data_IF_225160131540
#
_entry.id   IF_225160131540
#
_cell.length_a   1.000
_cell.length_b   1.000
_cell.length_c   1.000
_cell.angle_alpha   90.00
_cell.angle_beta   90.00
_cell.angle_gamma   90.00
#
_symmetry.space_group_name_H-M   'P 1'
#
loop_
_entity.id
_entity.type
_entity.pdbx_description
1 polymer ?
#
# COMPACT_ATOMS: atom_id res chain seq x y z
N UNK A 1 0.05 -13.10 -7.74
CA UNK A 1 -0.30 -11.78 -7.84
C UNK A 1 -0.64 -11.55 -9.63
N UNK A 2 0.85 -12.07 -10.23
CA UNK A 2 1.01 -12.17 -11.79
C UNK A 2 -0.14 -12.81 -12.22
N UNK A 3 -0.70 -13.69 -12.23
CA UNK A 3 -1.58 -14.93 -12.94
C UNK A 3 -2.99 -13.91 -12.62
N UNK A 4 -3.14 -13.40 -11.77
CA UNK A 4 -4.23 -12.56 -11.43
C UNK A 4 -4.56 -11.35 -12.38
N UNK A 5 -3.18 -10.71 -12.55
CA UNK A 5 -3.69 -9.47 -13.38
C UNK A 5 -3.04 -9.59 -14.56
N UNK A 6 -2.67 -10.75 -15.51
CA UNK A 6 -2.32 -10.97 -16.59
C UNK A 6 -4.13 -11.54 -16.78
N UNK A 7 -5.47 -11.51 -16.05
CA UNK A 7 -6.60 -11.71 -15.98
C UNK A 7 -7.70 -10.92 -15.77
N UNK A 8 -6.94 -9.47 -15.55
CA UNK A 8 -7.26 -8.17 -15.10
C UNK A 8 -7.61 -8.38 -13.41
N UNK A 9 -7.63 -9.43 -12.94
CA UNK A 9 -7.77 -9.39 -11.55
C UNK A 9 -6.88 -8.91 -10.98
N UNK A 10 -7.21 -9.28 -9.02
CA UNK A 10 -6.28 -8.82 -8.16
C UNK A 10 -6.25 -10.02 -7.27
N UNK A 11 -5.15 -9.81 -6.21
CA UNK A 11 -4.91 -11.26 -5.47
C UNK A 11 -4.43 -10.37 -4.32
N UNK A 12 -5.21 -10.10 -2.91
CA UNK A 12 -5.32 -10.14 -2.05
C UNK A 12 -4.74 -11.93 -0.60
N UNK A 13 -3.68 -10.67 0.37
CA UNK A 13 -3.44 -11.84 0.88
C UNK A 13 -4.10 -11.22 2.62
N UNK A 14 -5.07 -12.03 2.86
CA UNK A 14 -5.86 -11.84 4.24
C UNK A 14 -5.09 -11.48 5.60
N UNK A 15 -4.17 -12.60 5.95
CA UNK A 15 -3.74 -13.00 6.73
C UNK A 15 -1.74 -13.81 6.39
N UNK A 16 -1.08 -13.14 7.01
CA UNK A 16 0.55 -13.34 6.80
C UNK A 16 1.53 -13.09 8.03
N UNK A 17 2.52 -14.45 8.23
CA UNK A 17 2.99 -14.32 9.35
C UNK A 17 3.96 -12.66 9.38
N UNK A 18 3.76 -12.24 10.28
CA UNK A 18 3.99 -10.74 10.74
C UNK A 18 5.85 -10.49 9.94
N UNK A 19 6.33 -11.65 9.80
CA UNK A 19 8.08 -10.84 9.23
C UNK A 19 7.57 -10.96 7.55
N UNK A 20 6.89 -11.16 6.91
CA UNK A 20 6.89 -11.19 5.68
C UNK A 20 6.38 -9.52 5.25
N UNK A 21 5.80 -8.71 5.83
CA UNK A 21 5.31 -7.34 6.29
C UNK A 21 6.72 -6.04 5.90
N UNK A 22 8.06 -6.87 6.32
CA UNK A 22 9.03 -6.74 5.73
C UNK A 22 9.87 -6.40 4.92
N UNK A 23 9.14 -7.48 3.77
CA UNK A 23 10.02 -8.18 3.00
C UNK A 23 9.32 -8.08 1.23
N UNK A 24 7.98 -7.25 1.71
CA UNK A 24 6.53 -7.50 1.15
C UNK A 24 6.50 -6.01 0.74
N UNK A 25 6.22 -5.73 -0.73
CA UNK A 25 5.68 -4.23 -0.69
C UNK A 25 4.18 -4.34 -0.65
N UNK A 26 4.08 -3.89 0.22
CA UNK A 26 1.98 -4.42 0.87
C UNK A 26 1.42 -3.67 0.31
N UNK A 27 1.03 -2.72 -0.42
CA UNK A 27 0.88 -1.88 -1.31
C UNK A 27 0.38 -1.77 -3.09
N UNK A 28 1.73 -2.77 -3.18
CA UNK A 28 1.95 -2.72 -4.45
C UNK A 28 2.06 -1.73 -5.38
N UNK A 29 1.58 -1.90 -7.05
CA UNK A 29 1.48 -0.75 -7.78
C UNK A 29 0.61 0.24 -7.22
N UNK A 30 1.06 1.31 -7.20
CA UNK A 30 0.13 2.45 -7.06
C UNK A 30 0.12 3.19 -8.35
N UNK A 31 0.96 3.20 -8.97
CA UNK A 31 0.41 3.98 -10.42
C UNK A 31 0.07 5.30 -10.00
N UNK A 32 -0.84 6.14 -11.16
CA UNK A 32 -1.08 7.41 -10.93
C UNK A 32 -1.79 8.01 -9.73
N UNK A 33 -2.16 7.03 -9.21
CA UNK A 33 -3.10 7.01 -7.99
C UNK A 33 -2.06 7.79 -6.93
N UNK A 34 -0.58 7.47 -6.66
CA UNK A 34 0.50 7.94 -5.37
C UNK A 34 -0.07 9.54 -4.85
N UNK A 35 0.15 10.44 -5.78
CA UNK A 35 0.44 12.03 -6.03
C UNK A 35 -0.90 12.57 -5.20
N UNK A 36 -2.51 11.51 -5.25
CA UNK A 36 -3.42 12.13 -5.13
C UNK A 36 -3.51 11.26 -3.23
N UNK A 37 -3.03 10.71 -3.16
CA UNK A 37 -3.19 10.01 -1.47
C UNK A 37 -2.31 10.49 -0.90
N UNK A 38 -0.87 11.11 -1.38
CA UNK A 38 -0.13 11.73 -0.52
C UNK A 38 -0.72 13.36 -0.08
N UNK A 39 -1.33 13.89 -0.90
CA UNK A 39 -2.15 15.46 -0.92
C UNK A 39 -2.79 14.64 0.48
N UNK A 40 -4.21 13.84 0.28
CA UNK A 40 -4.86 13.39 1.27
C UNK A 40 -4.22 12.85 3.24
N UNK A 41 -3.06 12.11 2.83
CA UNK A 41 -2.43 12.35 3.57
C UNK A 41 -1.65 13.37 4.65
N UNK A 42 -0.79 14.44 3.58
CA UNK A 42 -0.64 15.71 4.17
C UNK A 42 -1.89 16.80 5.06
N UNK A 43 -2.95 16.34 4.22
CA UNK A 43 -3.89 17.41 4.67
C UNK A 43 -4.50 16.70 6.02
N UNK A 44 -4.71 15.25 6.17
CA UNK A 44 -5.12 15.05 7.65
C UNK A 44 -4.42 14.62 8.31
N UNK A 45 -2.94 14.08 7.98
CA UNK A 45 -1.79 13.76 8.78
C UNK A 45 -0.75 14.84 8.91
N UNK A 46 -0.78 15.95 8.72
CA UNK A 46 0.58 16.91 8.54
C UNK A 46 1.70 15.99 9.00
N UNK A 47 1.86 16.12 10.56
CA UNK A 47 2.98 15.76 11.50
C UNK A 47 3.20 13.98 11.59
N UNK A 48 2.29 13.38 10.56
CA UNK A 48 2.99 12.19 10.23
C UNK A 48 2.63 11.43 11.48
N UNK A 49 1.89 11.67 12.62
CA UNK A 49 1.51 10.65 13.65
C UNK A 49 0.62 9.29 13.20
N UNK A 50 0.18 9.39 12.72
CA UNK A 50 -0.63 8.18 12.42
C UNK A 50 0.04 7.33 11.66
N UNK A 51 0.04 5.77 12.24
CA UNK A 51 1.11 5.01 11.33
C UNK A 51 2.24 5.21 10.70
N UNK A 52 3.36 5.81 11.46
CA UNK A 52 4.80 6.22 10.98
C UNK A 52 5.22 4.95 10.14
N UNK A 53 5.78 5.17 9.00
CA UNK A 53 6.82 4.19 8.38
C UNK A 53 5.59 3.30 7.58
N UNK A 54 4.32 3.51 7.86
CA UNK A 54 3.76 2.64 6.95
C UNK A 54 2.86 3.75 5.64
N UNK A 55 3.36 3.37 4.36
CA UNK A 55 2.23 4.12 3.39
C UNK A 55 1.81 5.54 3.33
N UNK A 56 3.08 6.69 2.69
CA UNK A 56 2.57 7.65 2.49
C UNK A 56 2.73 8.52 3.95
#
# INVERSE_FOLDING_TARGET
RSRCQAHNGFFTVLAAPPEWKQTLDLWGNQGQVLPIMQKLKHQFDPQQQLSPGRFI
#
